data_IF_243512571915
#
_entry.id   IF_243512571915
#
_cell.length_a   1.000
_cell.length_b   1.000
_cell.length_c   1.000
_cell.angle_alpha   90.00
_cell.angle_beta   90.00
_cell.angle_gamma   90.00
#
_symmetry.space_group_name_H-M   'P 1'
#
loop_
_entity.id
_entity.type
_entity.pdbx_description
1 polymer ?
#
# COMPACT_ATOMS: atom_id res chain seq x y z
N UNK A 1 -3.83 20.30 0.56
CA UNK A 1 -4.80 18.64 0.48
C UNK A 1 -3.01 18.55 0.10
N UNK A 2 -2.42 17.41 0.62
CA UNK A 2 -1.31 16.99 0.60
C UNK A 2 -1.61 15.34 -0.42
N UNK A 3 -3.06 15.32 -0.63
CA UNK A 3 -3.33 14.23 -1.26
C UNK A 3 -2.81 14.30 -3.27
N UNK A 4 -2.58 13.32 -3.64
CA UNK A 4 -2.67 13.55 -5.06
C UNK A 4 -2.61 12.06 -5.79
N UNK A 5 -2.71 12.23 -7.30
CA UNK A 5 -2.56 11.08 -7.96
C UNK A 5 -0.75 10.87 -8.49
N UNK A 6 -0.03 9.49 -8.34
CA UNK A 6 1.03 9.28 -9.01
C UNK A 6 1.04 8.24 -10.23
N UNK A 7 1.55 8.95 -10.95
CA UNK A 7 1.21 8.05 -12.47
C UNK A 7 2.68 7.72 -12.33
N UNK A 8 3.11 6.46 -13.11
CA UNK A 8 3.56 5.72 -13.20
C UNK A 8 3.67 4.62 -14.57
N UNK A 9 4.85 4.32 -14.69
CA UNK A 9 4.96 2.47 -15.67
C UNK A 9 4.84 1.61 -15.34
N UNK A 10 4.62 0.52 -14.93
CA UNK A 10 4.55 -0.92 -14.49
C UNK A 10 5.02 -1.78 -15.34
N UNK A 11 6.63 -2.60 -15.44
CA UNK A 11 6.78 -3.10 -16.32
C UNK A 11 6.89 -4.17 -15.60
N UNK A 12 6.14 -5.70 -16.22
CA UNK A 12 6.27 -7.09 -14.93
C UNK A 12 7.08 -7.55 -16.50
N UNK A 13 8.33 -8.34 -16.18
CA UNK A 13 9.00 -9.09 -16.61
C UNK A 13 9.17 -10.63 -16.11
N UNK A 14 8.51 -11.95 -16.63
CA UNK A 14 8.76 -13.37 -16.02
C UNK A 14 9.40 -13.83 -17.26
N UNK A 15 10.89 -14.40 -16.43
CA UNK A 15 11.88 -15.35 -17.21
C UNK A 15 11.43 -16.76 -17.59
N UNK A 16 11.18 -17.64 -16.64
CA UNK A 16 11.01 -18.66 -16.44
C UNK A 16 9.39 -18.95 -16.01
N UNK A 17 8.85 -20.37 -16.79
CA UNK A 17 9.18 -21.19 -17.81
C UNK A 17 9.28 -20.30 -19.28
N UNK A 18 8.01 -19.45 -19.53
CA UNK A 18 8.20 -18.84 -20.73
C UNK A 18 8.19 -17.49 -20.25
N UNK A 19 9.29 -16.56 -21.34
CA UNK A 19 9.81 -15.30 -21.27
C UNK A 19 8.08 -14.50 -21.43
N UNK A 20 7.75 -13.71 -20.83
CA UNK A 20 6.69 -12.86 -20.75
C UNK A 20 6.78 -11.57 -19.88
N UNK A 21 6.80 -10.33 -20.98
CA UNK A 21 6.79 -9.12 -20.58
C UNK A 21 5.82 -8.37 -21.16
N UNK A 22 5.18 -7.57 -20.01
CA UNK A 22 4.07 -6.78 -20.61
C UNK A 22 3.93 -5.33 -19.75
N UNK A 23 3.96 -4.12 -20.60
CA UNK A 23 4.25 -2.80 -20.13
C UNK A 23 2.91 -1.88 -20.10
N UNK A 24 2.54 -1.20 -19.07
CA UNK A 24 1.15 -0.26 -19.00
C UNK A 24 1.37 0.68 -18.41
N UNK A 25 0.33 1.49 -18.18
CA UNK A 25 0.78 2.93 -17.49
C UNK A 25 -0.25 3.05 -16.59
N UNK A 26 0.31 2.87 -15.82
CA UNK A 26 -1.20 3.14 -14.22
C UNK A 26 -1.14 4.28 -13.35
N UNK A 27 -1.80 4.41 -12.57
CA UNK A 27 -1.53 5.99 -11.74
C UNK A 27 -2.01 5.30 -10.12
N UNK A 28 -1.74 5.51 -9.19
CA UNK A 28 -2.09 5.26 -7.54
C UNK A 28 -2.52 6.46 -6.79
N UNK A 29 -3.33 6.15 -6.10
CA UNK A 29 -3.96 7.57 -5.16
C UNK A 29 -2.66 7.34 -4.04
N UNK A 30 -2.14 8.98 -3.60
CA UNK A 30 -1.96 9.21 -2.45
C UNK A 30 -1.76 10.08 -1.82
N UNK A 31 -2.82 9.19 -0.71
CA UNK A 31 -3.41 9.86 -0.04
C UNK A 31 -2.91 10.34 1.16
N UNK A 32 -3.22 11.64 2.16
CA UNK A 32 -2.96 12.10 3.08
C UNK A 32 -3.91 11.32 4.06
N UNK A 33 -3.40 10.28 5.13
CA UNK A 33 -4.33 9.70 5.87
C UNK A 33 -5.87 10.80 6.87
N UNK A 34 -4.65 11.79 7.18
CA UNK A 34 -5.88 13.15 7.84
C UNK A 34 -6.46 13.56 7.13
N UNK A 35 -6.39 13.38 6.19
CA UNK A 35 -7.12 14.27 5.30
C UNK A 35 -8.50 13.31 4.15
N UNK A 36 -8.73 12.09 4.91
CA UNK A 36 -9.45 10.76 4.52
C UNK A 36 -11.55 11.77 4.38
N UNK A 37 -11.95 12.41 5.39
CA UNK A 37 -12.87 12.94 5.45
C UNK A 37 -13.01 14.40 4.39
N UNK A 38 -11.98 14.81 3.46
CA UNK A 38 -11.73 15.70 2.54
C UNK A 38 -11.83 15.37 1.22
N UNK A 39 -11.73 14.15 1.07
CA UNK A 39 -11.66 13.27 0.05
C UNK A 39 -13.14 13.63 -1.26
N UNK A 40 -14.15 13.49 -0.62
CA UNK A 40 -15.30 13.99 -1.56
C UNK A 40 -15.32 15.50 -1.80
N UNK A 41 -14.52 16.41 -1.45
CA UNK A 41 -13.95 17.77 -2.56
C UNK A 41 -13.03 16.96 -3.62
N UNK A 42 -12.89 16.27 -3.36
CA UNK A 42 -11.57 15.85 -4.92
C UNK A 42 -12.59 14.60 -5.97
N UNK A 43 -14.19 14.91 -5.79
CA UNK A 43 -15.04 14.51 -6.38
C UNK A 43 -14.83 12.54 -5.67
N UNK A 44 -13.90 12.10 -5.30
CA UNK A 44 -13.61 10.91 -4.24
C UNK A 44 -15.21 10.20 -3.38
N UNK A 45 -16.02 9.68 -3.76
CA UNK A 45 -16.39 9.12 -2.88
C UNK A 45 -16.56 8.13 -1.77
N UNK A 46 -17.34 8.42 -0.52
CA UNK A 46 -16.92 7.29 0.44
C UNK A 46 -18.01 6.73 0.30
N UNK A 47 -17.67 5.33 0.61
CA UNK A 47 -18.76 3.90 0.64
C UNK A 47 -20.01 3.62 -0.38
N UNK A 48 -19.69 4.36 -1.37
CA UNK A 48 -20.39 4.55 -2.58
C UNK A 48 -20.08 4.49 -4.13
N UNK A 49 -20.98 3.67 -5.00
CA UNK A 49 -20.54 3.48 -6.03
C UNK A 49 -20.04 4.90 -6.78
N UNK A 50 -19.30 5.11 -7.39
CA UNK A 50 -18.92 6.08 -7.82
C UNK A 50 -17.60 6.02 -9.10
N UNK A 51 -17.12 6.96 -10.05
CA UNK A 51 -16.55 6.90 -10.99
C UNK A 51 -14.90 6.51 -10.07
N UNK A 52 -14.70 7.26 -8.84
CA UNK A 52 -13.69 6.80 -7.87
C UNK A 52 -14.20 7.11 -6.47
N UNK A 53 -13.94 5.81 -5.88
CA UNK A 53 -14.88 5.62 -4.28
C UNK A 53 -13.43 5.26 -3.46
N UNK A 54 -13.33 5.96 -2.27
CA UNK A 54 -12.72 4.91 -1.15
C UNK A 54 -14.08 4.14 -0.14
N UNK A 55 -13.80 2.60 -0.04
CA UNK A 55 -14.26 1.65 0.46
C UNK A 55 -13.44 1.91 1.93
N UNK A 56 -14.21 1.77 3.30
CA UNK A 56 -13.06 1.42 4.75
C UNK A 56 -12.92 -0.38 4.62
N UNK A 57 -14.17 -0.64 3.60
CA UNK A 57 -14.19 -2.48 3.74
C UNK A 57 -12.92 -2.45 2.75
N UNK A 58 -12.69 -1.98 1.83
CA UNK A 58 -10.91 -1.98 1.38
C UNK A 58 -10.07 -2.19 1.72
N UNK A 59 -10.01 -1.39 2.91
CA UNK A 59 -8.87 -1.39 3.98
C UNK A 59 -9.04 -2.04 4.95
N UNK A 60 -8.36 -3.31 5.39
CA UNK A 60 -8.65 -4.09 6.57
C UNK A 60 -8.30 -3.94 7.87
N UNK A 61 -7.44 -2.99 8.00
CA UNK A 61 -6.57 -2.44 9.08
C UNK A 61 -7.80 -2.08 9.92
N UNK A 62 -8.95 -0.97 9.14
CA UNK A 62 -9.72 -0.77 10.23
C UNK A 62 -10.15 0.93 10.12
N UNK A 63 -11.08 1.36 10.68
CA UNK A 63 -11.11 2.73 11.22
C UNK A 63 -10.58 3.16 12.24
N UNK A 64 -10.48 4.08 12.97
CA UNK A 64 -9.28 5.11 12.23
C UNK A 64 -8.16 4.25 11.83
N UNK A 65 -7.95 4.20 10.31
CA UNK A 65 -7.11 3.55 9.63
C UNK A 65 -5.75 3.74 10.38
N UNK A 66 -5.37 5.54 10.16
CA UNK A 66 -3.80 5.98 10.74
C UNK A 66 -3.79 5.61 12.04
N UNK A 67 -4.38 5.18 13.02
CA UNK A 67 -4.25 4.56 13.84
C UNK A 67 -4.01 3.06 14.04
N UNK A 68 -4.76 2.59 13.33
CA UNK A 68 -4.55 1.19 12.79
C UNK A 68 -2.92 0.22 12.23
N UNK A 69 -3.09 1.77 11.78
CA UNK A 69 -1.72 1.57 10.73
C UNK A 69 -0.09 1.85 11.99
N UNK A 70 -0.87 2.31 12.26
CA UNK A 70 0.66 2.91 13.67
C UNK A 70 0.71 1.51 14.89
N UNK A 71 -0.32 1.33 15.22
CA UNK A 71 -0.30 -0.18 15.78
C UNK A 71 0.14 -1.18 15.28
N UNK A 72 -0.21 -1.04 14.13
CA UNK A 72 0.46 -2.33 13.55
C UNK A 72 2.40 -2.27 13.28
N UNK A 73 2.55 -1.11 12.90
CA UNK A 73 3.86 -0.80 12.63
C UNK A 73 4.47 -0.64 14.06
N UNK A 74 4.08 -0.69 15.18
CA UNK A 74 4.66 -0.76 16.32
C UNK A 74 4.33 -2.00 17.03
N UNK A 75 3.80 -2.81 16.69
CA UNK A 75 3.72 -4.61 16.83
C UNK A 75 4.78 -5.15 15.89
N UNK A 76 5.55 -4.83 14.70
CA UNK A 76 6.51 -4.99 14.09
C UNK A 76 7.32 -4.45 14.78
N UNK A 77 7.76 -3.20 14.95
CA UNK A 77 9.08 -2.68 14.81
C UNK A 77 9.45 -2.32 16.10
N UNK A 78 8.56 -1.92 17.04
CA UNK A 78 8.78 -1.52 18.15
C UNK A 78 9.14 0.26 18.46
N UNK A 79 8.44 0.39 17.08
CA UNK A 79 8.36 2.24 17.31
C UNK A 79 7.46 2.51 16.76
N UNK A 80 6.70 3.66 17.24
CA UNK A 80 5.50 4.47 16.60
C UNK A 80 5.91 6.04 16.42
N UNK A 81 6.35 6.54 15.14
CA UNK A 81 6.28 7.66 14.40
C UNK A 81 4.94 8.68 14.92
N UNK A 82 5.16 9.69 14.89
CA UNK A 82 4.37 10.99 15.51
C UNK A 82 3.95 11.39 14.86
N UNK A 83 4.09 11.64 13.26
CA UNK A 83 4.14 12.39 12.27
C UNK A 83 2.49 12.05 11.42
N UNK A 84 2.56 12.55 10.09
CA UNK A 84 1.71 11.92 9.26
C UNK A 84 2.06 10.55 8.52
N UNK A 85 0.90 9.81 8.06
CA UNK A 85 0.95 8.79 7.37
C UNK A 85 0.25 9.03 6.07
N UNK A 86 1.02 8.65 4.85
CA UNK A 86 1.03 8.73 3.64
C UNK A 86 0.67 7.12 3.18
N UNK A 87 -0.97 7.10 2.06
CA UNK A 87 -0.93 5.93 1.63
C UNK A 87 -1.19 6.00 0.35
N UNK A 88 -0.33 4.77 -0.39
CA UNK A 88 -0.51 4.91 -1.67
C UNK A 88 -0.96 3.43 -2.25
N UNK A 89 -1.96 3.87 -2.92
CA UNK A 89 -3.01 2.93 -2.74
C UNK A 89 -3.77 2.70 -4.59
N UNK A 90 -4.97 1.62 -4.62
CA UNK A 90 -5.40 1.94 -5.29
C UNK A 90 -7.24 1.95 -4.91
N UNK A 91 -7.86 3.12 -5.63
CA UNK A 91 -9.45 3.10 -5.27
C UNK A 91 -10.24 2.36 -5.87
N UNK A 92 -11.69 2.02 -5.17
CA UNK A 92 -12.37 1.45 -6.52
C UNK A 92 -12.47 2.54 -7.45
N UNK A 93 -12.98 1.64 -8.67
CA UNK A 93 -13.25 2.75 -9.90
C UNK A 93 -14.08 1.88 -10.53
N UNK A 94 -15.26 2.83 -10.52
CA UNK A 94 -16.73 2.23 -11.53
C UNK A 94 -16.99 1.21 -10.40
N UNK A 95 -16.72 0.63 -9.19
CA UNK A 95 -17.19 -0.50 -8.61
C UNK A 95 -16.41 -1.90 -8.49
N UNK A 96 -14.99 -1.42 -9.32
CA UNK A 96 -14.15 -2.58 -9.94
C UNK A 96 -12.82 -1.73 -8.19
N UNK A 97 -12.48 -3.00 -7.73
CA UNK A 97 -11.44 -2.97 -6.87
C UNK A 97 -10.51 -3.75 -7.22
N UNK A 98 -9.15 -3.38 -7.79
CA UNK A 98 -7.78 -4.15 -7.60
C UNK A 98 -7.08 -4.02 -7.41
N UNK A 99 -6.59 -3.93 -6.14
CA UNK A 99 -5.40 -3.53 -5.12
C UNK A 99 -4.65 -4.50 -4.46
N UNK A 100 -3.41 -5.00 -5.51
CA UNK A 100 -2.61 -6.00 -4.57
C UNK A 100 -1.62 -5.57 -3.64
N UNK A 101 -1.50 -4.21 -3.13
CA UNK A 101 -0.61 -3.89 -2.49
C UNK A 101 -1.07 -2.41 -2.07
N UNK A 102 -1.04 -2.25 -0.87
CA UNK A 102 -1.20 -0.73 -0.08
C UNK A 102 0.33 -0.28 0.99
N UNK A 103 0.66 0.71 0.68
CA UNK A 103 1.88 1.01 0.98
C UNK A 103 1.62 2.37 2.16
N UNK A 104 1.58 2.08 3.78
CA UNK A 104 1.82 3.38 4.59
C UNK A 104 2.62 4.20 4.60
N UNK A 105 3.17 5.09 4.30
CA UNK A 105 4.50 5.87 4.80
C UNK A 105 4.19 6.40 6.18
N UNK A 106 5.00 6.20 7.03
CA UNK A 106 4.81 7.19 8.55
C UNK A 106 5.85 7.78 8.49
N UNK A 107 5.97 9.23 8.98
CA UNK A 107 6.42 10.23 8.91
C UNK A 107 6.79 10.43 10.91
N UNK A 108 7.74 10.74 11.03
CA UNK A 108 7.76 11.68 12.25
C UNK A 108 7.69 13.14 12.64
N UNK A 109 7.66 13.63 13.19
CA UNK A 109 7.52 15.13 13.61
C UNK A 109 8.09 16.17 12.79
N UNK A 110 9.13 16.07 12.49
CA UNK A 110 10.22 16.52 11.41
C UNK A 110 10.01 16.39 10.24
N UNK A 111 8.96 15.49 9.66
CA UNK A 111 8.42 15.18 8.32
C UNK A 111 9.47 13.96 7.38
N UNK A 112 10.28 13.55 8.48
CA UNK A 112 11.15 12.51 7.97
C UNK A 112 10.27 11.06 7.85
N UNK A 113 10.69 10.57 6.85
CA UNK A 113 10.36 9.03 6.61
C UNK A 113 11.04 8.30 7.34
N UNK A 114 10.31 7.63 8.63
CA UNK A 114 10.73 6.69 9.20
C UNK A 114 10.71 5.08 8.88
N UNK A 115 9.34 4.31 8.66
CA UNK A 115 8.83 3.40 8.31
C UNK A 115 7.79 3.45 6.95
N UNK A 116 7.87 2.26 6.12
CA UNK A 116 7.04 2.16 5.32
C UNK A 116 6.19 0.72 5.93
N UNK A 117 5.25 0.59 6.08
CA UNK A 117 4.16 -0.53 5.61
C UNK A 117 3.66 -1.26 4.82
N UNK A 118 4.02 -2.04 4.49
CA UNK A 118 3.52 -2.82 3.15
C UNK A 118 2.71 -3.92 3.47
N UNK A 119 1.47 -4.00 3.07
CA UNK A 119 0.13 -4.41 3.21
C UNK A 119 -0.05 -5.10 2.18
N UNK A 120 0.46 -6.54 2.03
CA UNK A 120 0.14 -7.24 0.68
C UNK A 120 -0.69 -8.47 0.53
N UNK A 121 -1.87 -8.31 -0.16
CA UNK A 121 -2.39 -9.40 -0.53
C UNK A 121 -2.01 -10.39 -1.74
N UNK A 122 -1.74 -11.64 -0.92
CA UNK A 122 -1.73 -12.49 -1.71
C UNK A 122 -2.84 -13.23 -2.31
N UNK A 123 -2.98 -13.43 -3.65
CA UNK A 123 -4.20 -13.94 -4.85
C UNK A 123 -3.28 -15.09 -5.25
N UNK A 124 -4.57 -16.57 -5.44
CA UNK A 124 -5.78 -16.49 -4.68
C UNK A 124 -5.91 -16.93 -3.10
N UNK A 125 -4.93 -17.06 -2.26
CA UNK A 125 -5.29 -17.59 -0.79
C UNK A 125 -5.81 -16.24 0.34
N UNK A 126 -6.02 -15.15 -0.57
CA UNK A 126 -6.74 -14.32 0.33
C UNK A 126 -5.95 -13.82 1.72
N UNK A 127 -4.66 -14.37 1.52
CA UNK A 127 -3.56 -14.12 3.10
C UNK A 127 -3.28 -12.72 2.79
N UNK A 128 -3.16 -12.06 3.70
CA UNK A 128 -2.74 -10.57 3.96
C UNK A 128 -1.22 -10.54 4.71
N UNK A 129 -0.40 -9.72 4.40
CA UNK A 129 0.89 -9.89 5.29
C UNK A 129 1.18 -8.21 4.99
N UNK A 130 1.88 -8.11 6.37
CA UNK A 130 2.36 -7.17 6.80
C UNK A 130 4.04 -6.39 6.88
N UNK A 131 4.66 -5.88 6.26
CA UNK A 131 6.26 -5.82 6.30
C UNK A 131 6.55 -4.46 6.64
N UNK A 132 7.36 -4.14 7.66
CA UNK A 132 7.91 -2.92 8.19
C UNK A 132 8.99 -2.71 7.51
N UNK A 133 9.29 -1.69 6.59
CA UNK A 133 10.28 -1.72 5.97
C UNK A 133 11.10 0.03 6.49
N UNK A 134 12.17 -0.33 7.04
CA UNK A 134 12.84 0.94 7.18
C UNK A 134 13.19 2.27 6.28
N UNK A 135 12.31 3.49 6.43
CA UNK A 135 12.89 4.35 5.69
C UNK A 135 13.63 5.42 5.39
N UNK A 136 14.71 5.21 6.51
CA UNK A 136 16.24 5.71 6.71
C UNK A 136 17.55 4.69 6.28
N UNK A 137 17.30 3.28 5.83
CA UNK A 137 18.18 2.02 5.94
C UNK A 137 17.77 1.42 5.24
N UNK A 138 18.06 1.18 3.64
CA UNK A 138 18.16 0.42 2.97
C UNK A 138 18.49 -0.88 3.17
N UNK A 139 17.78 -1.99 3.92
CA UNK A 139 18.19 -3.16 4.57
C UNK A 139 17.39 -4.17 3.59
N UNK A 140 18.06 -5.17 3.08
CA UNK A 140 17.62 -5.98 2.42
C UNK A 140 16.18 -6.70 3.20
N UNK A 141 15.27 -6.67 3.20
CA UNK A 141 14.10 -7.67 3.88
C UNK A 141 14.20 -9.51 3.27
N UNK A 142 14.22 -9.78 4.71
CA UNK A 142 13.86 -11.65 4.08
C UNK A 142 12.51 -11.57 3.19
N UNK A 143 12.28 -11.91 2.38
CA UNK A 143 10.85 -12.34 2.10
C UNK A 143 10.39 -13.60 2.71
N UNK A 144 9.56 -13.26 3.63
CA UNK A 144 8.34 -13.92 4.44
C UNK A 144 7.24 -14.65 3.92
N UNK A 145 7.00 -14.76 2.53
CA UNK A 145 5.95 -14.87 1.69
C UNK A 145 5.98 -15.33 0.47
N UNK A 146 5.25 -16.62 -0.28
CA UNK A 146 4.70 -16.41 -1.33
C UNK A 146 3.93 -15.36 -1.89
N UNK A 147 4.34 -13.88 -2.73
CA UNK A 147 3.83 -13.74 -3.65
C UNK A 147 3.32 -14.26 -4.37
N UNK A 148 3.78 -15.25 -4.96
CA UNK A 148 3.44 -15.60 -6.47
C UNK A 148 3.21 -17.64 -6.26
N UNK A 149 2.14 -17.95 -6.73
CA UNK A 149 2.35 -19.91 -6.65
C UNK A 149 3.88 -20.33 -7.39
N UNK A 150 4.66 -19.62 -7.94
CA UNK A 150 5.66 -19.86 -8.78
C UNK A 150 6.99 -19.15 -9.00
N UNK A 151 7.11 -18.11 -7.44
CA UNK A 151 8.26 -17.74 -7.02
C UNK A 151 8.74 -18.63 -5.82
N UNK A 152 9.72 -19.09 -5.12
CA UNK A 152 10.26 -19.82 -3.86
C UNK A 152 10.01 -19.31 -3.10
N UNK A 153 10.10 -19.65 -1.93
CA UNK A 153 10.42 -18.94 -0.29
C UNK A 153 11.78 -18.40 -0.25
N UNK A 154 12.40 -18.72 -0.99
CA UNK A 154 13.89 -18.49 -0.61
C UNK A 154 14.69 -17.40 -1.78
N UNK A 155 13.82 -16.28 -1.86
CA UNK A 155 14.03 -15.16 -2.38
C UNK A 155 14.22 -13.81 -1.31
N UNK A 156 15.46 -13.48 -1.36
CA UNK A 156 15.63 -12.30 -0.46
C UNK A 156 15.04 -10.70 -1.40
N UNK A 157 14.49 -9.93 -1.18
CA UNK A 157 14.20 -8.52 -1.51
C UNK A 157 15.26 -7.66 -1.35
N UNK A 158 15.99 -7.45 -1.95
CA UNK A 158 16.99 -6.37 -2.84
C UNK A 158 16.55 -5.49 -2.87
#
# INVERSE_FOLDING_TARGET
>A
MNSCLYQGVLRHRRLQPKAHHFVYRLFMAWLDLDELDRLPEAGIRRNRLAAAAWYDADYPLGAPLKAQVLNRLESLTGCRPAGRVMLLTQLRYFGFHFNPVNFYYCYDEADTLRWVLAEVRNTPWNERHYYAVDGQQARPLEKAFHVSPFNPMDMVYH
#
